data_IF_840437495340
#
_entry.id   IF_840437495340
#
_cell.length_a   1.000
_cell.length_b   1.000
_cell.length_c   1.000
_cell.angle_alpha   90.00
_cell.angle_beta   90.00
_cell.angle_gamma   90.00
#
_symmetry.space_group_name_H-M   'P 1'
#
loop_
_entity.id
_entity.type
_entity.pdbx_description
1 polymer ?
#
# COMPACT_ATOMS: atom_id res chain seq x y z
N UNK A 1 54.46 -70.24 -0.30
CA UNK A 1 53.65 -70.73 0.67
C UNK A 1 53.05 -69.56 1.44
N UNK A 2 51.60 -69.53 1.78
CA UNK A 2 50.88 -68.64 2.44
C UNK A 2 51.30 -67.19 2.54
N UNK A 3 50.04 -66.30 2.57
CA UNK A 3 49.17 -65.43 3.12
C UNK A 3 49.83 -64.22 3.42
N UNK A 4 49.04 -63.21 2.92
CA UNK A 4 47.96 -62.25 3.30
C UNK A 4 48.02 -61.71 4.47
N UNK A 5 47.83 -60.08 4.52
CA UNK A 5 46.74 -59.03 5.15
C UNK A 5 47.25 -57.52 5.02
N UNK A 6 46.41 -57.01 4.30
CA UNK A 6 46.36 -55.58 4.33
C UNK A 6 46.58 -54.59 5.57
N UNK A 7 46.75 -53.21 5.32
CA UNK A 7 46.19 -52.13 6.37
C UNK A 7 47.13 -50.97 5.67
N UNK A 8 45.70 -50.33 5.61
CA UNK A 8 45.58 -48.76 5.00
C UNK A 8 46.63 -47.62 5.41
N UNK A 9 47.62 -46.64 5.03
CA UNK A 9 47.32 -45.62 5.72
C UNK A 9 47.97 -44.16 4.53
N UNK A 10 47.08 -44.06 4.10
CA UNK A 10 46.69 -42.40 3.97
C UNK A 10 48.17 -41.29 3.83
N UNK A 11 47.58 -40.69 2.11
CA UNK A 11 48.85 -39.54 1.74
C UNK A 11 48.01 -38.79 2.20
N UNK A 12 49.38 -37.97 2.71
CA UNK A 12 49.09 -36.32 3.65
C UNK A 12 49.52 -35.38 2.54
N UNK A 13 48.88 -34.92 1.46
CA UNK A 13 48.90 -33.52 0.43
C UNK A 13 48.34 -32.43 1.26
N UNK A 14 48.94 -32.12 1.93
CA UNK A 14 48.47 -30.09 2.39
C UNK A 14 49.16 -29.35 1.21
N UNK A 15 48.14 -28.92 -0.06
CA UNK A 15 48.61 -28.30 -1.07
C UNK A 15 47.75 -26.71 -0.59
N UNK A 16 49.07 -25.78 -0.45
CA UNK A 16 48.84 -24.32 0.13
C UNK A 16 47.93 -23.93 -0.97
N UNK A 17 47.09 -23.20 -0.48
CA UNK A 17 45.78 -22.38 -1.06
C UNK A 17 45.59 -21.11 0.26
N UNK A 18 46.11 -19.78 0.83
CA UNK A 18 45.48 -18.75 0.39
C UNK A 18 44.50 -18.13 1.42
N UNK A 19 44.44 -17.55 2.72
CA UNK A 19 44.15 -16.56 2.64
C UNK A 19 42.62 -15.92 2.48
N UNK A 20 41.62 -16.76 2.98
CA UNK A 20 40.21 -16.43 2.45
C UNK A 20 39.68 -15.81 3.59
N UNK A 21 39.51 -14.30 4.59
CA UNK A 21 39.29 -13.39 5.15
C UNK A 21 37.35 -13.97 5.36
N UNK A 22 37.31 -14.47 6.44
CA UNK A 22 35.65 -14.34 7.28
C UNK A 22 35.03 -12.89 6.23
N UNK A 23 34.46 -12.48 5.36
CA UNK A 23 33.59 -11.61 5.41
C UNK A 23 32.21 -11.80 5.86
N UNK A 24 32.16 -11.52 6.96
CA UNK A 24 30.48 -11.30 7.40
C UNK A 24 30.13 -10.50 6.61
N UNK A 25 29.40 -11.15 5.27
CA UNK A 25 28.52 -10.25 4.73
C UNK A 25 27.51 -8.98 5.87
N UNK A 26 27.54 -8.11 5.58
CA UNK A 26 26.83 -7.44 6.33
C UNK A 26 25.32 -6.97 5.70
N UNK A 27 24.25 -6.74 6.35
CA UNK A 27 22.81 -6.26 5.75
C UNK A 27 22.36 -7.73 5.37
N UNK A 28 20.87 -7.75 6.38
CA UNK A 28 19.49 -7.59 5.98
C UNK A 28 19.44 -6.57 4.86
N UNK A 29 20.13 -6.61 3.86
CA UNK A 29 19.61 -5.40 2.63
C UNK A 29 19.07 -5.95 1.58
N UNK A 30 17.62 -6.02 1.97
CA UNK A 30 16.38 -5.83 1.50
C UNK A 30 14.97 -6.19 2.48
N UNK A 31 15.11 -5.28 3.07
CA UNK A 31 12.88 -5.02 3.96
C UNK A 31 12.44 -4.76 2.93
N UNK A 32 11.96 -6.11 2.29
CA UNK A 32 10.81 -6.44 1.02
C UNK A 32 10.35 -4.81 0.46
N UNK A 33 10.83 -4.53 -0.72
CA UNK A 33 10.93 -3.48 -1.59
C UNK A 33 8.87 -3.32 -1.54
N UNK A 34 8.83 -2.37 -0.79
CA UNK A 34 7.38 -1.84 -0.46
C UNK A 34 6.91 -1.99 -1.61
N UNK A 35 5.62 -2.67 -1.76
CA UNK A 35 4.58 -2.71 -2.87
C UNK A 35 3.65 -1.93 -2.70
N UNK A 36 3.91 -0.40 -2.49
CA UNK A 36 3.54 0.72 -2.39
C UNK A 36 2.51 0.65 -3.58
N UNK A 37 1.24 0.54 -3.45
CA UNK A 37 0.15 0.83 -4.15
C UNK A 37 -0.61 2.45 -4.35
N UNK A 38 -0.64 2.79 -5.26
CA UNK A 38 -1.16 4.24 -5.48
C UNK A 38 -2.85 3.93 -5.18
N UNK A 39 -3.19 2.63 -5.73
CA UNK A 39 -4.83 1.79 -5.28
C UNK A 39 -4.97 1.85 -3.87
N UNK A 40 -4.37 1.21 -3.13
CA UNK A 40 -4.38 1.39 -1.21
C UNK A 40 -4.63 2.71 -0.94
N UNK A 41 -3.73 3.41 -0.65
CA UNK A 41 -4.34 4.61 -0.29
C UNK A 41 -5.84 5.49 -0.46
N UNK A 42 -5.95 5.52 -2.32
CA UNK A 42 -7.11 5.87 -3.12
C UNK A 42 -8.40 4.84 -2.34
N UNK A 43 -8.14 3.77 -1.82
CA UNK A 43 -9.22 3.26 -1.79
C UNK A 43 -9.35 3.41 -0.40
N UNK A 44 -8.13 3.53 0.69
CA UNK A 44 -8.54 3.56 2.14
C UNK A 44 -9.29 4.99 2.34
N UNK A 45 -8.75 6.57 1.26
CA UNK A 45 -10.10 7.36 1.52
C UNK A 45 -11.42 7.39 1.02
N UNK A 46 -11.82 6.19 -0.37
CA UNK A 46 -13.43 5.90 -0.64
C UNK A 46 -13.80 5.62 0.55
N UNK A 47 -13.19 4.18 1.72
CA UNK A 47 -14.06 3.31 2.85
C UNK A 47 -13.83 4.33 3.52
N UNK A 48 -13.39 5.64 4.03
CA UNK A 48 -13.89 6.66 4.85
C UNK A 48 -15.16 7.07 4.33
N UNK A 49 -15.08 7.83 2.82
CA UNK A 49 -16.22 8.32 2.73
C UNK A 49 -17.48 7.95 2.10
N UNK A 50 -17.47 6.31 2.89
CA UNK A 50 -18.60 5.73 2.35
C UNK A 50 -19.09 5.34 3.92
N UNK A 51 -18.60 6.00 4.89
CA UNK A 51 -18.70 5.46 6.37
C UNK A 51 -18.82 6.70 7.16
N UNK A 52 -20.25 6.80 7.27
CA UNK A 52 -20.81 8.07 8.24
C UNK A 52 -20.33 8.18 9.71
N UNK A 53 -19.89 7.16 9.94
CA UNK A 53 -19.46 7.33 11.30
C UNK A 53 -18.43 8.40 11.16
N UNK A 54 -17.70 8.73 10.01
CA UNK A 54 -16.52 9.39 9.53
C UNK A 54 -16.69 10.87 9.48
N UNK A 55 -16.33 12.06 10.18
CA UNK A 55 -17.45 13.28 9.66
C UNK A 55 -15.97 14.45 9.23
N UNK A 56 -16.22 15.63 8.61
CA UNK A 56 -15.25 16.72 8.69
C UNK A 56 -15.04 16.67 10.53
N UNK A 57 -13.81 17.02 10.39
CA UNK A 57 -13.20 18.17 11.75
C UNK A 57 -11.91 18.65 11.88
N UNK A 58 -11.67 19.89 11.75
CA UNK A 58 -10.09 20.35 12.12
C UNK A 58 -9.64 19.74 13.94
N UNK A 59 -10.81 19.94 14.91
CA UNK A 59 -10.18 20.03 16.27
C UNK A 59 -9.83 18.19 16.30
N UNK A 60 -10.77 17.54 15.45
CA UNK A 60 -10.39 16.19 15.87
C UNK A 60 -9.89 15.37 15.08
N UNK A 61 -8.77 15.63 13.72
CA UNK A 61 -8.67 15.50 13.02
C UNK A 61 -7.83 14.27 12.47
N UNK A 62 -7.42 13.53 13.64
CA UNK A 62 -6.26 12.60 14.22
C UNK A 62 -7.14 11.48 14.48
N UNK A 63 -8.43 11.89 15.20
CA UNK A 63 -9.14 10.63 15.79
C UNK A 63 -10.36 10.06 14.95
N UNK A 64 -11.73 10.20 15.06
CA UNK A 64 -12.62 9.99 14.52
C UNK A 64 -12.93 10.25 13.31
N UNK A 65 -12.92 12.07 13.18
CA UNK A 65 -13.23 12.85 11.98
C UNK A 65 -11.70 13.35 11.72
N UNK A 66 -12.28 13.70 9.98
CA UNK A 66 -11.08 13.81 9.36
C UNK A 66 -11.12 15.68 8.74
N UNK A 67 -10.05 16.24 8.77
CA UNK A 67 -10.04 17.33 7.92
C UNK A 67 -9.45 16.68 6.68
N UNK A 68 -9.17 17.62 5.54
CA UNK A 68 -9.22 17.76 4.10
C UNK A 68 -7.53 16.90 4.28
N UNK A 69 -6.67 17.47 4.95
CA UNK A 69 -5.02 17.00 5.07
C UNK A 69 -4.98 15.73 5.72
N UNK A 70 -5.44 15.61 6.89
CA UNK A 70 -5.34 14.32 7.59
C UNK A 70 -6.03 12.97 6.92
N UNK A 71 -7.32 13.24 6.43
CA UNK A 71 -7.75 12.22 5.67
C UNK A 71 -6.77 11.66 4.49
N UNK A 72 -5.88 12.76 3.88
CA UNK A 72 -5.26 12.23 2.60
C UNK A 72 -3.68 11.39 3.69
N UNK A 73 -3.33 12.34 4.62
CA UNK A 73 -2.12 11.64 5.15
C UNK A 73 -2.23 10.09 6.16
N UNK A 74 -4.29 10.35 6.56
CA UNK A 74 -4.26 8.79 6.89
C UNK A 74 -4.20 7.98 6.38
N UNK A 75 -5.00 8.29 5.11
CA UNK A 75 -4.79 6.98 3.78
C UNK A 75 -3.82 6.57 3.05
N UNK A 76 -2.60 7.77 3.44
CA UNK A 76 -1.62 7.26 2.72
C UNK A 76 -0.29 6.52 4.19
N UNK A 77 -0.14 6.56 5.42
CA UNK A 77 -0.19 6.11 6.38
C UNK A 77 -0.74 4.70 6.49
N UNK A 78 -2.21 4.15 6.07
CA UNK A 78 -2.88 2.93 6.12
C UNK A 78 -2.44 1.99 5.19
N UNK A 79 -1.60 2.72 3.78
CA UNK A 79 -1.57 2.46 2.77
C UNK A 79 0.02 1.56 2.80
N UNK A 80 0.69 2.42 4.31
CA UNK A 80 2.09 1.92 4.33
C UNK A 80 3.44 3.33 3.75
N UNK A 81 2.39 4.33 3.29
CA UNK A 81 3.73 5.26 2.25
C UNK A 81 3.76 6.00 3.54
N UNK A 82 5.34 6.60 3.87
CA UNK A 82 5.91 7.03 4.45
C UNK A 82 5.24 8.63 4.22
N UNK A 83 5.13 9.72 5.08
CA UNK A 83 4.22 11.15 4.53
C UNK A 83 5.53 12.03 5.24
N UNK A 84 6.97 11.55 5.62
CA UNK A 84 8.11 12.73 5.92
C UNK A 84 7.45 13.45 7.03
N UNK A 85 6.43 13.41 7.64
CA UNK A 85 5.92 14.08 8.97
C UNK A 85 4.58 15.18 8.31
N UNK A 86 4.18 14.75 7.13
CA UNK A 86 3.25 15.65 6.64
C UNK A 86 1.83 15.93 7.92
N UNK A 87 1.57 17.10 8.40
CA UNK A 87 0.47 17.28 9.34
C UNK A 87 -0.80 18.15 8.85
N UNK A 88 -0.37 18.94 7.63
CA UNK A 88 -1.56 19.68 7.38
C UNK A 88 -1.34 20.08 5.95
N UNK A 89 -2.62 20.97 5.59
CA UNK A 89 -2.29 21.31 3.72
C UNK A 89 -1.71 22.14 3.62
N UNK A 90 -0.44 22.89 4.25
CA UNK A 90 0.70 23.58 3.82
C UNK A 90 1.82 23.00 3.92
N UNK A 91 1.96 21.61 4.43
CA UNK A 91 3.03 21.18 4.48
C UNK A 91 2.97 20.10 3.74
N UNK A 92 2.18 19.68 2.80
CA UNK A 92 1.74 18.13 2.41
C UNK A 92 2.60 18.40 1.05
N UNK A 93 3.15 19.58 0.43
CA UNK A 93 3.80 19.44 -1.07
C UNK A 93 5.38 19.33 -0.77
N UNK A 94 5.92 19.90 0.77
CA UNK A 94 6.97 19.82 0.62
C UNK A 94 7.35 18.66 1.23
N UNK A 95 6.71 17.78 2.24
CA UNK A 95 7.22 16.43 3.37
C UNK A 95 6.78 15.32 2.06
N UNK A 96 6.03 15.42 1.19
CA UNK A 96 5.52 14.67 0.18
C UNK A 96 6.24 13.79 -0.83
N UNK A 97 7.02 15.42 -1.21
CA UNK A 97 8.16 15.26 -2.36
C UNK A 97 9.57 14.29 -1.29
N UNK A 98 9.55 14.78 -0.69
CA UNK A 98 10.65 14.11 0.14
C UNK A 98 10.30 12.57 0.49
N UNK A 99 8.63 12.52 0.66
CA UNK A 99 8.62 10.59 0.86
C UNK A 99 8.28 10.54 -0.56
N UNK A 100 8.66 10.87 -2.03
CA UNK A 100 8.84 10.01 -2.98
C UNK A 100 7.44 10.56 -3.61
N UNK A 101 7.04 11.44 -3.49
CA UNK A 101 6.01 12.24 -4.46
C UNK A 101 6.82 13.04 -5.44
N UNK A 102 6.52 13.51 -6.59
CA UNK A 102 6.83 14.51 -7.56
C UNK A 102 5.38 15.74 -7.15
N UNK A 103 5.93 16.94 -7.49
CA UNK A 103 4.61 17.95 -7.62
C UNK A 103 5.05 18.28 -9.32
N UNK A 104 3.82 18.18 -9.74
CA UNK A 104 3.29 18.70 -11.00
C UNK A 104 2.32 20.24 -10.77
N UNK A 105 3.22 21.15 -11.56
CA UNK A 105 2.26 22.57 -11.37
C UNK A 105 1.32 22.36 -12.33
N UNK A 106 -0.29 22.57 -11.69
CA UNK A 106 -1.56 22.74 -12.31
C UNK A 106 -1.45 22.73 -13.67
N UNK A 107 -0.88 24.14 -14.26
CA UNK A 107 -1.06 24.69 -15.59
C UNK A 107 -0.51 23.84 -16.46
N UNK A 108 0.67 23.24 -15.97
CA UNK A 108 1.29 21.90 -16.99
C UNK A 108 0.46 21.02 -17.45
N UNK A 109 -0.65 20.32 -16.52
CA UNK A 109 -1.66 19.41 -16.68
C UNK A 109 -3.45 19.77 -16.87
N UNK A 110 -3.42 21.15 -17.12
CA UNK A 110 -4.68 21.78 -17.17
C UNK A 110 -5.86 21.21 -16.28
N UNK A 111 -5.39 21.69 -15.20
CA UNK A 111 -6.51 21.48 -14.59
C UNK A 111 -7.63 22.32 -14.13
N UNK A 112 -7.91 22.65 -15.77
CA UNK A 112 -9.64 22.79 -16.13
C UNK A 112 -10.51 21.59 -15.98
N UNK A 113 -9.70 20.59 -16.56
CA UNK A 113 -10.08 19.14 -16.83
C UNK A 113 -8.95 17.82 -16.03
N UNK A 114 -10.00 17.03 -15.90
CA UNK A 114 -9.49 15.63 -15.27
C UNK A 114 -8.52 14.81 -16.21
N UNK A 115 -8.65 15.29 -17.33
CA UNK A 115 -8.15 14.29 -19.01
C UNK A 115 -5.88 13.93 -18.53
N UNK A 116 -5.56 14.77 -17.68
CA UNK A 116 -4.29 14.37 -17.22
C UNK A 116 -3.59 14.21 -16.37
N UNK A 117 -5.20 14.07 -15.31
CA UNK A 117 -5.09 13.37 -13.86
C UNK A 117 -5.15 11.58 -14.33
N UNK A 118 -4.15 11.10 -12.96
CA UNK A 118 -3.65 9.82 -12.46
C UNK A 118 -4.87 9.24 -11.75
N UNK A 119 -5.03 8.38 -11.58
CA UNK A 119 -5.63 7.74 -10.15
C UNK A 119 -4.79 7.89 -8.71
N UNK A 120 -4.89 8.76 -7.98
CA UNK A 120 -3.94 8.90 -7.02
C UNK A 120 -2.88 10.02 -6.73
N UNK A 121 -3.10 10.95 -7.68
CA UNK A 121 -2.65 12.11 -7.76
C UNK A 121 -3.52 12.93 -5.91
N UNK A 122 -3.00 13.62 -5.63
CA UNK A 122 -3.11 14.29 -4.17
C UNK A 122 -3.10 16.12 -5.15
N UNK A 123 -4.53 16.20 -5.40
CA UNK A 123 -4.73 17.63 -5.40
C UNK A 123 -4.25 18.78 -4.43
N UNK A 124 -3.75 20.03 -4.91
CA UNK A 124 -3.49 20.50 -3.83
C UNK A 124 -4.15 22.13 -4.27
N UNK A 125 -4.95 22.88 -3.30
CA UNK A 125 -5.22 23.93 -3.64
C UNK A 125 -5.10 25.12 -2.56
N UNK A 126 -5.64 26.32 -2.48
CA UNK A 126 -5.44 27.09 -1.47
C UNK A 126 -5.98 26.54 0.00
N UNK A 127 -5.12 26.19 0.94
CA UNK A 127 -6.20 25.55 2.54
C UNK A 127 -7.14 24.21 1.83
N UNK A 128 -6.66 23.61 0.76
CA UNK A 128 -7.43 22.40 0.50
C UNK A 128 -6.79 21.19 -0.16
N UNK A 129 -7.34 20.22 0.16
CA UNK A 129 -6.73 18.90 -1.15
C UNK A 129 -7.45 17.58 -1.15
N UNK A 130 -7.67 17.03 -1.80
CA UNK A 130 -8.48 16.29 -2.10
C UNK A 130 -7.50 14.63 -2.90
N UNK A 131 -7.73 13.67 -2.85
CA UNK A 131 -7.63 12.71 -4.17
C UNK A 131 -8.02 12.37 -5.47
N UNK A 132 -7.74 12.34 -6.26
CA UNK A 132 -7.90 12.06 -7.64
C UNK A 132 -8.43 10.44 -7.42
N UNK A 133 -9.58 10.13 -7.41
CA UNK A 133 -9.84 8.80 -7.39
C UNK A 133 -10.24 7.66 -8.46
N UNK A 134 -10.06 8.74 -9.61
CA UNK A 134 -9.98 8.01 -11.00
C UNK A 134 -11.34 8.09 -11.92
N UNK A 135 -11.37 7.82 -13.19
CA UNK A 135 -12.78 8.46 -13.44
C UNK A 135 -13.44 9.65 -13.19
N UNK A 136 -13.14 10.51 -13.59
CA UNK A 136 -13.46 11.57 -13.39
C UNK A 136 -13.69 12.14 -12.03
N UNK A 137 -13.74 11.65 -10.79
CA UNK A 137 -13.72 11.58 -9.51
C UNK A 137 -12.89 11.77 -8.53
N UNK A 138 -13.14 12.54 -7.51
CA UNK A 138 -12.28 13.56 -6.27
C UNK A 138 -13.26 12.20 -4.93
N UNK A 139 -12.24 12.18 -4.37
CA UNK A 139 -12.70 11.82 -2.70
C UNK A 139 -11.72 12.29 -2.03
N UNK A 140 -12.59 12.90 -0.92
CA UNK A 140 -12.03 14.48 -0.32
C UNK A 140 -12.88 14.55 1.60
N UNK A 141 -11.84 15.60 2.22
CA UNK A 141 -13.35 15.82 3.23
C UNK A 141 -13.91 17.56 3.31
N UNK A 142 -14.73 17.96 3.55
CA UNK A 142 -15.14 19.35 2.75
C UNK A 142 -15.05 20.14 3.92
N UNK A 143 -16.16 20.13 4.37
CA UNK A 143 -16.83 21.09 5.48
C UNK A 143 -17.40 20.06 6.79
N UNK A 144 -17.61 20.75 8.20
CA UNK A 144 -18.92 20.22 8.66
C UNK A 144 -20.05 20.90 8.36
N UNK A 145 -21.03 19.92 8.16
CA UNK A 145 -22.29 20.94 7.67
C UNK A 145 -23.54 20.90 8.60
N UNK A 146 -23.64 19.94 9.96
CA UNK A 146 -24.74 20.31 10.82
C UNK A 146 -24.11 20.41 12.21
N UNK A 147 -22.83 20.45 12.33
CA UNK A 147 -22.42 20.72 13.75
C UNK A 147 -22.00 19.48 14.24
N UNK A 148 -22.53 18.32 13.57
CA UNK A 148 -22.17 16.17 14.28
C UNK A 148 -21.13 16.07 13.97
N UNK A 149 -20.72 14.69 14.30
CA UNK A 149 -19.69 14.30 14.71
C UNK A 149 -20.19 12.92 13.89
N UNK A 150 -19.69 12.68 13.15
CA UNK A 150 -20.20 11.34 12.03
C UNK A 150 -19.82 12.74 10.85
N UNK A 151 -20.42 11.88 9.32
CA UNK A 151 -21.15 12.96 8.23
C UNK A 151 -22.73 12.37 8.49
N UNK A 152 -23.10 12.77 9.34
CA UNK A 152 -24.78 12.60 9.23
C UNK A 152 -25.71 12.98 8.00
N UNK A 153 -24.39 14.13 7.13
CA UNK A 153 -25.06 15.01 5.93
C UNK A 153 -24.58 14.33 5.38
N UNK A 154 -24.33 13.30 4.90
CA UNK A 154 -23.21 12.37 3.22
C UNK A 154 -22.71 13.37 2.45
N UNK A 155 -22.45 14.01 3.85
CA UNK A 155 -21.58 15.42 2.39
C UNK A 155 -20.11 15.63 2.62
N UNK A 156 -19.91 15.33 4.33
CA UNK A 156 -18.74 16.04 4.75
C UNK A 156 -17.27 15.60 4.39
N UNK A 157 -17.37 13.73 4.08
CA UNK A 157 -16.58 13.11 3.12
C UNK A 157 -17.22 12.41 2.19
N UNK A 158 -16.91 12.56 1.39
CA UNK A 158 -17.29 12.59 -0.31
C UNK A 158 -16.86 11.61 -1.49
N UNK A 159 -17.31 10.70 -2.46
CA UNK A 159 -16.81 10.81 -3.67
C UNK A 159 -17.69 11.74 -4.49
N UNK A 160 -16.97 12.64 -4.90
CA UNK A 160 -17.39 13.50 -6.12
C UNK A 160 -16.93 13.83 -6.97
N UNK A 161 -17.95 14.26 -8.24
CA UNK A 161 -17.43 14.56 -9.80
C UNK A 161 -15.94 15.25 -9.59
N UNK A 162 -15.30 15.31 -10.25
CA UNK A 162 -14.18 16.36 -10.41
C UNK A 162 -15.21 17.43 -10.67
N UNK A 163 -14.25 18.64 -10.17
CA UNK A 163 -14.40 20.07 -10.33
C UNK A 163 -12.76 21.04 -10.56
N UNK A 164 -12.62 21.80 -11.58
CA UNK A 164 -11.81 22.35 -12.47
C UNK A 164 -11.19 23.40 -11.60
N UNK A 165 -10.55 24.05 -11.86
CA UNK A 165 -10.28 25.60 -11.43
C UNK A 165 -9.76 26.14 -10.56
N UNK A 166 -9.86 25.87 -9.46
CA UNK A 166 -9.11 25.61 -8.16
C UNK A 166 -8.18 25.39 -7.58
N UNK A 167 -7.25 24.23 -8.43
CA UNK A 167 -5.92 23.63 -8.34
C UNK A 167 -4.52 24.38 -8.88
N UNK A 168 -3.78 24.50 -7.77
CA UNK A 168 -2.62 24.57 -8.26
C UNK A 168 -1.49 23.89 -8.89
N UNK A 169 -1.67 22.60 -8.47
CA UNK A 169 -0.68 21.52 -8.55
C UNK A 169 -1.68 20.18 -8.20
N UNK A 170 -0.29 19.07 -8.34
CA UNK A 170 -0.77 17.76 -7.92
C UNK A 170 1.16 17.05 -7.20
N UNK A 171 0.72 16.53 -6.19
CA UNK A 171 1.48 15.23 -6.29
C UNK A 171 1.04 13.95 -6.87
N UNK A 172 1.83 13.46 -7.44
CA UNK A 172 2.04 12.24 -8.16
C UNK A 172 2.91 11.55 -7.25
N UNK A 173 2.57 10.10 -6.89
CA UNK A 173 3.60 9.28 -6.72
C UNK A 173 4.44 8.70 -7.54
N UNK A 174 6.09 8.74 -7.67
CA UNK A 174 6.51 8.48 -8.45
C UNK A 174 6.72 6.84 -9.07
N UNK A 175 6.53 6.60 -8.01
CA UNK A 175 6.56 5.20 -7.96
C UNK A 175 7.92 4.61 -7.36
N UNK A 176 8.14 3.10 -7.37
CA UNK A 176 9.89 2.76 -6.48
C UNK A 176 10.78 3.12 -7.73
N UNK A 177 10.66 4.11 -8.89
CA UNK A 177 11.73 3.97 -9.73
C UNK A 177 13.32 4.51 -9.23
N UNK A 178 13.64 3.37 -8.61
CA UNK A 178 14.98 3.68 -8.15
C UNK A 178 15.46 2.59 -9.36
N UNK A 179 16.47 3.18 -10.04
CA UNK A 179 17.10 2.64 -11.43
C UNK A 179 17.05 1.40 -12.19
N UNK A 180 16.18 1.74 -12.98
CA UNK A 180 16.22 0.35 -14.14
C UNK A 180 17.03 1.08 -15.57
N UNK A 181 18.01 1.22 -15.57
CA UNK A 181 18.45 1.22 -17.12
C UNK A 181 18.05 0.10 -17.66
N UNK A 182 17.16 0.85 -18.49
CA UNK A 182 16.15 -0.36 -19.47
C UNK A 182 16.82 -0.48 -20.74
N UNK A 183 18.04 -1.26 -21.31
CA UNK A 183 18.21 -1.54 -22.63
C UNK A 183 16.79 -2.50 -22.58
N UNK A 184 16.01 -1.84 -23.67
CA UNK A 184 15.16 -3.26 -24.65
C UNK A 184 15.06 -3.96 -24.36
N UNK A 185 13.72 -4.50 -23.78
CA UNK A 185 13.13 -5.46 -23.11
C UNK A 185 11.66 -5.53 -23.62
N UNK A 186 10.84 -5.76 -24.59
CA UNK A 186 9.86 -5.70 -24.86
C UNK A 186 8.83 -6.16 -23.86
N UNK A 187 7.54 -4.79 -24.03
CA UNK A 187 6.87 -5.03 -22.72
C UNK A 187 5.38 -6.39 -22.65
N UNK A 188 5.74 -7.11 -22.14
CA UNK A 188 4.80 -8.23 -21.88
C UNK A 188 3.64 -7.94 -21.02
N UNK A 189 2.62 -7.29 -21.38
CA UNK A 189 1.41 -7.08 -20.59
C UNK A 189 1.25 -7.88 -18.99
N UNK A 190 1.25 -7.08 -18.51
CA UNK A 190 1.17 -6.84 -16.77
C UNK A 190 0.46 -8.42 -16.62
N UNK A 191 0.93 -9.14 -16.12
CA UNK A 191 -0.05 -10.79 -15.08
C UNK A 191 -0.62 -10.08 -14.13
N UNK A 192 -1.93 -10.32 -13.35
CA UNK A 192 -2.45 -9.92 -12.50
C UNK A 192 -1.62 -10.77 -11.04
N UNK A 193 -0.72 -9.86 -10.05
CA UNK A 193 -0.15 -9.90 -9.41
C UNK A 193 -0.72 -10.58 -8.11
N UNK A 194 -1.94 -10.74 -8.32
CA UNK A 194 -2.71 -12.03 -6.98
C UNK A 194 -3.30 -13.18 -7.75
N UNK A 195 -3.01 -14.46 -7.45
CA UNK A 195 -3.93 -15.36 -8.44
C UNK A 195 -4.45 -16.03 -7.70
N UNK A 196 -5.54 -17.10 -7.62
CA UNK A 196 -5.65 -17.89 -7.36
C UNK A 196 -5.10 -19.74 -6.23
N UNK A 197 -5.25 -19.97 -5.40
CA UNK A 197 -4.22 -21.15 -5.33
C UNK A 197 -4.12 -21.16 -3.83
N UNK A 198 -3.13 -21.36 -3.35
CA UNK A 198 -2.84 -22.18 -2.43
C UNK A 198 -1.61 -21.00 -1.35
N UNK A 199 -1.87 -20.89 -0.01
CA UNK A 199 -1.07 -19.71 0.64
C UNK A 199 -0.83 -20.33 1.63
N UNK A 200 0.48 -19.49 2.57
CA UNK A 200 0.59 -19.77 4.08
C UNK A 200 0.23 -18.22 4.39
N UNK A 201 -0.28 -18.12 6.28
CA UNK A 201 0.09 -16.79 6.81
C UNK A 201 1.10 -16.48 7.00
N UNK A 202 2.03 -15.46 6.94
CA UNK A 202 2.79 -14.54 7.23
C UNK A 202 2.85 -13.68 9.13
N UNK A 203 1.42 -13.57 9.00
CA UNK A 203 1.48 -13.05 10.36
C UNK A 203 0.91 -14.46 11.48
N UNK A 204 1.28 -13.83 13.06
CA UNK A 204 0.37 -14.73 13.70
C UNK A 204 -1.20 -14.64 14.25
N UNK A 205 -1.39 -12.79 14.07
CA UNK A 205 -2.72 -12.70 14.14
C UNK A 205 -3.14 -12.53 12.89
N UNK A 206 -4.12 -12.95 11.80
CA UNK A 206 -4.32 -12.72 10.46
C UNK A 206 -6.46 -12.79 10.47
N UNK A 207 -6.59 -11.15 10.62
CA UNK A 207 -7.99 -10.50 10.62
C UNK A 207 -8.34 -11.26 9.49
N UNK A 208 -9.43 -12.19 9.36
CA UNK A 208 -10.66 -12.35 7.97
C UNK A 208 -11.78 -11.18 7.96
N UNK A 209 -12.01 -10.93 7.30
CA UNK A 209 -13.33 -10.25 7.32
C UNK A 209 -14.14 -10.45 6.67
N UNK A 210 -15.50 -10.05 6.84
CA UNK A 210 -17.21 -10.28 6.14
C UNK A 210 -17.13 -9.67 4.70
N UNK A 211 -16.71 -8.92 3.93
CA UNK A 211 -15.93 -8.56 2.93
C UNK A 211 -14.35 -8.25 2.54
N UNK A 212 -14.11 -7.93 1.24
CA UNK A 212 -12.96 -7.56 0.21
C UNK A 212 -12.64 -5.95 1.08
N UNK A 213 -13.00 -5.66 2.31
CA UNK A 213 -11.86 -4.09 2.54
C UNK A 213 -11.69 -4.29 3.83
N UNK A 214 -11.08 -3.56 4.67
CA UNK A 214 -10.35 -3.41 5.26
C UNK A 214 -11.13 -2.61 6.60
N UNK A 215 -11.84 -1.72 6.29
CA UNK A 215 -13.21 -1.41 7.04
C UNK A 215 -14.09 -2.61 7.15
N UNK A 216 -14.52 -3.86 6.92
CA UNK A 216 -15.37 -4.79 7.24
C UNK A 216 -15.26 -5.34 8.50
N UNK A 217 -15.96 -5.51 9.66
CA UNK A 217 -16.27 -6.36 10.37
C UNK A 217 -15.21 -7.52 10.35
N UNK A 218 -14.77 -7.54 11.60
CA UNK A 218 -13.99 -9.23 11.60
C UNK A 218 -14.93 -10.05 11.77
N UNK A 219 -14.35 -11.23 10.77
CA UNK A 219 -15.17 -12.40 10.91
C UNK A 219 -14.66 -13.48 11.79
N UNK A 220 -13.67 -13.76 11.77
CA UNK A 220 -13.00 -14.70 12.43
C UNK A 220 -10.75 -13.93 12.42
N UNK A 221 -10.24 -14.22 13.37
CA UNK A 221 -8.63 -14.37 13.18
C UNK A 221 -8.00 -15.89 12.82
N UNK A 222 -7.29 -15.75 11.94
CA UNK A 222 -6.44 -16.53 11.86
C UNK A 222 -4.76 -16.93 13.26
N UNK A 223 -5.19 -17.33 14.27
CA UNK A 223 -3.89 -16.94 14.82
C UNK A 223 -2.71 -17.88 15.06
N UNK A 224 -2.01 -18.76 14.08
CA UNK A 224 -1.06 -19.02 13.53
C UNK A 224 -0.38 -18.65 12.25
N UNK A 225 0.81 -18.36 12.11
CA UNK A 225 1.74 -17.99 11.30
C UNK A 225 1.92 -18.90 10.77
N UNK A 226 2.38 -19.46 9.49
CA UNK A 226 2.53 -20.43 8.45
C UNK A 226 1.10 -21.50 8.22
N UNK A 227 -0.15 -21.22 8.42
CA UNK A 227 -1.38 -21.60 8.52
C UNK A 227 -1.51 -21.83 6.78
N UNK A 228 -1.68 -22.90 6.14
CA UNK A 228 -2.06 -23.60 5.12
C UNK A 228 -3.66 -23.19 4.50
N UNK A 229 -3.64 -21.52 3.37
CA UNK A 229 -4.86 -21.70 3.25
C UNK A 229 -5.38 -21.66 1.42
N UNK A 230 -6.48 -21.49 1.51
CA UNK A 230 -6.95 -21.80 -0.47
C UNK A 230 -7.29 -21.16 -0.45
N UNK A 231 -7.06 -19.87 -1.57
CA UNK A 231 -8.01 -18.29 -2.33
C UNK A 231 -7.96 -18.76 -3.34
N UNK A 232 -9.75 -18.29 -3.56
CA UNK A 232 -10.81 -19.33 -4.05
C UNK A 232 -10.95 -17.91 -5.20
N UNK A 233 -11.19 -17.05 -4.71
CA UNK A 233 -11.33 -15.43 -5.53
C UNK A 233 -10.19 -14.26 -5.18
N UNK A 234 -10.09 -13.70 -6.16
CA UNK A 234 -8.96 -12.67 -5.87
C UNK A 234 -9.70 -11.64 -6.21
N UNK A 235 -9.79 -10.24 -5.58
CA UNK A 235 -10.39 -8.68 -5.53
C UNK A 235 -9.76 -7.84 -5.30
N UNK A 236 -8.76 -7.17 -6.14
CA UNK A 236 -7.69 -6.45 -5.70
C UNK A 236 -6.99 -7.16 -4.82
N UNK A 237 -6.39 -6.41 -3.38
CA UNK A 237 -5.15 -6.88 -2.52
C UNK A 237 -6.04 -7.98 -2.00
N UNK A 238 -7.68 -8.44 -2.18
CA UNK A 238 -7.92 -9.03 -1.01
C UNK A 238 -8.20 -10.48 -1.74
N UNK A 239 -8.03 -11.83 -0.95
CA UNK A 239 -8.48 -12.68 -1.38
C UNK A 239 -9.47 -14.01 -0.64
N UNK A 240 -10.24 -14.36 -1.36
CA UNK A 240 -11.73 -14.78 -0.54
C UNK A 240 -10.72 -16.38 -0.21
N UNK A 241 -11.19 -16.71 1.09
CA UNK A 241 -10.64 -17.81 1.95
C UNK A 241 -12.01 -18.42 2.04
N UNK A 242 -12.08 -19.79 2.61
CA UNK A 242 -12.84 -21.04 2.97
C UNK A 242 -11.90 -21.43 4.50
N UNK A 243 -11.98 -21.03 5.59
CA UNK A 243 -11.38 -21.89 6.47
C UNK A 243 -12.10 -22.56 8.06
N UNK A 244 -11.98 -23.61 8.34
CA UNK A 244 -13.03 -24.52 9.31
C UNK A 244 -14.46 -23.95 9.35
N UNK A 245 -14.96 -24.30 7.42
CA UNK A 245 -16.62 -23.73 7.59
C UNK A 245 -16.85 -22.38 7.41
N UNK A 246 -16.24 -21.36 7.67
CA UNK A 246 -16.36 -19.95 7.56
C UNK A 246 -15.46 -19.36 6.50
N UNK A 247 -16.21 -18.49 5.68
CA UNK A 247 -15.59 -17.99 4.51
C UNK A 247 -15.57 -16.55 4.50
N UNK A 248 -14.51 -15.91 4.16
CA UNK A 248 -14.14 -14.21 4.43
C UNK A 248 -12.98 -13.70 3.24
N UNK A 249 -13.13 -12.55 3.77
CA UNK A 249 -11.62 -11.86 2.47
C UNK A 249 -10.47 -11.78 3.73
N UNK A 250 -9.01 -12.27 2.97
CA UNK A 250 -7.57 -11.70 3.96
C UNK A 250 -7.13 -10.81 3.16
N UNK A 251 -6.61 -9.92 3.17
CA UNK A 251 -5.85 -9.49 2.87
C UNK A 251 -4.08 -10.40 2.09
N UNK A 252 -4.10 -10.27 1.33
CA UNK A 252 -3.14 -10.79 0.25
C UNK A 252 -1.65 -10.75 0.39
N UNK A 253 -1.47 -9.43 0.84
CA UNK A 253 -0.22 -8.78 1.59
C UNK A 253 0.06 -9.52 2.85
N UNK A 254 -0.65 -10.15 3.84
CA UNK A 254 -0.19 -11.08 4.74
C UNK A 254 -0.18 -12.27 4.68
N UNK A 255 -0.26 -12.74 2.89
CA UNK A 255 0.12 -14.54 2.46
C UNK A 255 1.26 -14.07 1.50
N UNK A 256 1.61 -15.85 1.98
CA UNK A 256 2.96 -16.31 0.70
C UNK A 256 2.33 -16.98 0.15
N UNK A 257 2.64 -17.29 -1.10
CA UNK A 257 2.05 -18.51 -2.07
C UNK A 257 2.67 -19.68 -1.70
N UNK A 258 2.08 -20.72 -2.17
CA UNK A 258 2.61 -22.19 -1.89
C UNK A 258 2.48 -23.01 -3.34
#
# INVERSE_FOLDING_TARGET
MFYNRAKKKIRIIFAAAACALTALIPAQSAWAASNLSVSDYVEEAKDVARDNSHGYSQSGRWGRNYDCSSLVIRSLKRAGFDTNGASYTGDLKARLTKAGFRYIKGSSLKLSSCRNLQKGDILLANGHTEIYAGNGKLVGAHRNYDGRSGDSSGREISISRYRGGRWYGVLRYKGNTANVSIESVKVKKSAKKYKKGSYKTKAKNLTVRKKAKASSGKRYTLKKKGTRIKITKVSGSWGKVTYKGKTGWVAMKYLKKI
#
